data_IF_256858485528
#
_entry.id   IF_256858485528
#
_cell.length_a   1.000
_cell.length_b   1.000
_cell.length_c   1.000
_cell.angle_alpha   90.00
_cell.angle_beta   90.00
_cell.angle_gamma   90.00
#
_symmetry.space_group_name_H-M   'P 1'
#
loop_
_entity.id
_entity.type
_entity.pdbx_description
1 polymer ?
#
# COMPACT_ATOMS: atom_id res chain seq x y z
N UNK A 1 26.69 11.51 17.46
CA UNK A 1 26.95 10.46 17.05
C UNK A 1 25.42 9.79 17.18
N UNK A 2 24.54 9.59 16.38
CA UNK A 2 23.13 9.60 16.84
C UNK A 2 22.79 8.05 16.22
N UNK A 3 22.86 6.95 17.04
CA UNK A 3 22.85 5.34 16.71
C UNK A 3 21.33 5.10 17.38
N UNK A 4 20.32 5.56 16.38
CA UNK A 4 19.09 4.79 16.81
C UNK A 4 18.31 4.13 15.15
N UNK A 5 18.97 2.84 14.88
CA UNK A 5 18.24 2.20 14.13
C UNK A 5 16.80 1.92 13.94
N UNK A 6 16.31 3.22 14.22
CA UNK A 6 14.84 2.51 13.78
C UNK A 6 14.86 2.38 12.35
N UNK A 7 14.24 1.13 11.93
CA UNK A 7 14.11 1.17 10.45
C UNK A 7 13.74 2.20 9.73
N UNK A 8 14.97 2.36 8.88
CA UNK A 8 14.97 3.33 7.72
C UNK A 8 13.62 3.81 7.56
N UNK A 9 13.20 4.99 7.60
CA UNK A 9 12.11 4.97 7.60
C UNK A 9 11.38 4.99 6.17
N UNK A 10 12.75 5.04 5.04
CA UNK A 10 12.32 4.70 4.03
C UNK A 10 11.71 3.46 3.44
N UNK A 11 12.59 2.63 4.17
CA UNK A 11 12.70 0.75 4.51
C UNK A 11 11.21 0.59 4.97
N UNK A 12 10.78 1.31 5.96
CA UNK A 12 8.85 0.42 6.13
C UNK A 12 7.94 1.39 4.85
N UNK A 13 8.25 2.91 5.31
CA UNK A 13 7.61 2.90 3.65
C UNK A 13 7.35 2.00 2.54
N UNK A 14 8.70 1.59 1.98
CA UNK A 14 8.65 0.84 1.22
C UNK A 14 8.21 -0.64 1.21
N UNK A 15 8.50 -0.97 2.61
CA UNK A 15 7.77 -2.76 2.89
C UNK A 15 6.08 -2.47 2.79
N UNK A 16 5.60 -1.22 3.40
CA UNK A 16 4.43 -1.07 3.15
C UNK A 16 3.88 -0.61 1.72
N UNK A 17 4.45 -0.38 0.73
CA UNK A 17 3.96 -0.06 -0.33
C UNK A 17 3.96 -1.29 -1.43
N UNK A 18 4.61 -2.64 -0.95
CA UNK A 18 5.11 -3.67 -1.68
C UNK A 18 4.26 -4.07 -1.01
N UNK A 19 3.67 -4.69 0.06
CA UNK A 19 2.70 -5.18 0.70
C UNK A 19 1.54 -4.90 0.22
N UNK A 20 1.11 -3.48 -0.06
CA UNK A 20 0.09 -2.97 -0.67
C UNK A 20 -0.21 -3.32 -2.28
N UNK A 21 1.07 -3.42 -3.09
CA UNK A 21 1.64 -3.84 -4.33
C UNK A 21 0.70 -5.57 -4.51
N UNK A 22 1.39 -6.27 -3.79
CA UNK A 22 1.01 -7.27 -3.53
C UNK A 22 -1.00 -7.99 -3.53
N UNK A 23 -1.08 -6.91 -2.78
CA UNK A 23 -2.94 -7.19 -2.53
C UNK A 23 -3.57 -6.34 -3.48
N UNK A 24 -3.13 -5.20 -4.37
CA UNK A 24 -3.72 -4.32 -5.54
C UNK A 24 -3.55 -6.32 -6.75
N UNK A 25 -2.16 -6.64 -6.63
CA UNK A 25 -2.14 -7.77 -8.18
C UNK A 25 -3.26 -8.88 -7.81
N UNK A 26 -2.87 -9.14 -6.24
CA UNK A 26 -3.79 -10.34 -5.91
C UNK A 26 -5.17 -9.69 -6.79
N UNK A 27 -5.69 -8.77 -6.05
CA UNK A 27 -7.45 -8.42 -6.26
C UNK A 27 -7.39 -7.99 -7.52
N UNK A 28 -6.70 -7.54 -8.54
CA UNK A 28 -6.79 -7.57 -10.09
C UNK A 28 -6.63 -8.60 -10.57
N UNK A 29 -5.80 -9.57 -10.12
CA UNK A 29 -6.25 -11.20 -11.17
C UNK A 29 -7.91 -11.81 -10.77
N UNK A 30 -8.48 -11.43 -9.11
CA UNK A 30 -9.29 -11.79 -8.91
C UNK A 30 -10.94 -11.19 -9.86
N UNK A 31 -10.42 -9.74 -10.38
CA UNK A 31 -11.01 -9.29 -10.94
C UNK A 31 -11.42 -9.70 -12.88
N UNK A 32 -10.23 -10.15 -13.04
CA UNK A 32 -10.20 -10.41 -14.38
C UNK A 32 -10.78 -11.80 -14.38
N UNK A 33 -10.83 -12.89 -13.79
CA UNK A 33 -11.38 -14.25 -13.62
C UNK A 33 -12.51 -14.50 -13.56
N UNK A 34 -13.55 -13.43 -13.06
CA UNK A 34 -14.75 -13.36 -12.74
C UNK A 34 -15.99 -13.13 -13.48
N UNK A 35 -16.12 -12.28 -14.41
CA UNK A 35 -16.68 -12.19 -16.05
C UNK A 35 -18.11 -11.87 -15.66
N UNK A 36 -18.18 -11.31 -13.97
CA UNK A 36 -19.53 -10.18 -13.42
C UNK A 36 -19.09 -8.92 -13.10
N UNK A 37 -19.92 -7.85 -13.57
CA UNK A 37 -19.21 -6.88 -13.30
C UNK A 37 -19.52 -6.08 -12.13
N UNK A 38 -20.56 -6.52 -11.25
CA UNK A 38 -20.69 -6.09 -9.80
C UNK A 38 -19.37 -6.66 -9.28
N UNK A 39 -18.87 -7.54 -8.90
CA UNK A 39 -17.57 -8.13 -8.79
C UNK A 39 -16.20 -7.26 -9.27
N UNK A 40 -16.55 -7.51 -10.01
CA UNK A 40 -15.22 -6.47 -10.74
C UNK A 40 -15.29 -4.99 -10.69
N UNK A 41 -16.63 -4.26 -10.42
CA UNK A 41 -16.75 -2.76 -9.35
C UNK A 41 -15.93 -3.27 -7.77
N UNK A 42 -16.74 -3.68 -7.66
CA UNK A 42 -16.21 -4.33 -6.02
C UNK A 42 -14.69 -4.41 -5.67
N UNK A 43 -14.18 -5.06 -6.73
CA UNK A 43 -12.49 -5.42 -7.10
C UNK A 43 -11.49 -4.03 -6.97
N UNK A 44 -12.45 -3.27 -8.43
CA UNK A 44 -11.34 -2.56 -8.84
C UNK A 44 -11.95 -0.88 -6.99
N UNK A 45 -12.96 -1.20 -6.48
CA UNK A 45 -12.69 -0.27 -5.41
C UNK A 45 -12.16 -0.71 -4.39
N UNK A 46 -11.85 -1.94 -4.01
CA UNK A 46 -10.91 -2.63 -3.10
C UNK A 46 -9.29 -2.02 -3.64
N UNK A 47 -9.02 -2.41 -4.80
CA UNK A 47 -7.92 -1.53 -5.09
C UNK A 47 -6.94 0.08 -5.15
N UNK A 48 -8.62 0.81 -5.60
CA UNK A 48 -8.55 1.85 -5.13
C UNK A 48 -8.43 2.34 -3.41
N UNK A 49 -9.41 1.73 -2.52
CA UNK A 49 -9.08 2.10 -1.09
C UNK A 49 -7.29 1.44 -1.22
N UNK A 50 -7.10 0.17 -0.80
CA UNK A 50 -5.77 -0.38 -0.63
C UNK A 50 -4.60 0.60 -1.42
N UNK A 51 -4.89 1.20 -2.10
CA UNK A 51 -3.32 2.01 -3.01
C UNK A 51 -3.59 3.08 -1.97
N UNK A 52 -4.60 3.95 -1.93
CA UNK A 52 -4.82 4.96 -1.37
C UNK A 52 -4.37 5.47 0.26
N UNK A 53 -4.94 4.22 0.92
CA UNK A 53 -4.41 4.08 2.20
C UNK A 53 -3.06 3.59 2.12
N UNK A 54 -2.58 2.77 1.66
CA UNK A 54 -1.01 2.61 1.68
C UNK A 54 -0.36 4.13 1.74
N UNK A 55 -0.66 4.69 0.52
CA UNK A 55 0.09 5.89 -0.26
C UNK A 55 -0.27 6.37 1.19
N UNK A 56 -1.44 6.65 1.80
CA UNK A 56 -1.34 7.72 3.39
C UNK A 56 -0.01 7.60 4.02
N UNK A 57 -0.12 6.64 4.39
CA UNK A 57 0.58 5.48 5.28
C UNK A 57 2.20 5.45 5.37
N UNK A 58 2.32 5.29 4.09
CA UNK A 58 4.25 5.43 3.60
C UNK A 58 4.08 6.82 3.64
N UNK A 59 2.96 7.80 3.06
CA UNK A 59 4.15 9.48 3.58
C UNK A 59 3.75 9.68 4.87
N UNK A 60 2.86 9.24 5.73
CA UNK A 60 3.12 9.51 7.27
C UNK A 60 4.13 9.01 7.75
N UNK A 61 4.50 7.73 7.87
CA UNK A 61 5.90 6.99 7.68
C UNK A 61 6.86 8.33 7.45
N UNK A 62 6.97 8.56 6.55
CA UNK A 62 7.95 9.33 5.67
C UNK A 62 8.36 11.02 6.48
N UNK A 63 6.84 11.48 6.29
CA UNK A 63 7.07 12.73 7.54
C UNK A 63 7.27 12.84 8.40
N UNK A 64 6.95 11.42 9.41
CA UNK A 64 7.31 11.39 10.76
C UNK A 64 9.10 11.60 10.72
N UNK A 65 9.50 11.03 9.87
CA UNK A 65 11.14 10.85 10.18
C UNK A 65 11.53 11.62 9.60
N UNK A 66 11.28 12.70 8.99
CA UNK A 66 11.70 14.47 8.53
C UNK A 66 11.54 15.74 9.34
N UNK A 67 10.43 15.37 10.53
CA UNK A 67 10.21 15.83 11.47
C UNK A 67 10.71 15.67 12.97
N UNK A 68 11.24 14.63 13.05
CA UNK A 68 11.95 13.70 14.43
C UNK A 68 13.44 14.24 14.13
#
# INVERSE_FOLDING_TARGET
>A
MFSNNTPDAAAKALTTLMHALIDIECTAKLAQNKGREDYTAFCLECIRYISSRSLDEAKNILIADVNG
#
